data_IF_887433658444
#
_entry.id   IF_887433658444
#
_cell.length_a   1.000
_cell.length_b   1.000
_cell.length_c   1.000
_cell.angle_alpha   90.00
_cell.angle_beta   90.00
_cell.angle_gamma   90.00
#
_symmetry.space_group_name_H-M   'P 1'
#
loop_
_entity.id
_entity.type
_entity.pdbx_description
1 polymer ?
#
# COMPACT_ATOMS: atom_id res chain seq x y z
N UNK A 1 61.50 1.23 -21.88
CA UNK A 1 61.50 0.42 -21.25
C UNK A 1 60.43 -0.39 -20.84
N UNK A 2 60.95 -1.79 -20.57
CA UNK A 2 60.00 -2.84 -20.68
C UNK A 2 59.85 -3.75 -19.50
N UNK A 3 58.40 -3.59 -18.93
CA UNK A 3 58.10 -3.77 -17.82
C UNK A 3 58.44 -5.66 -18.04
N UNK A 4 58.90 -6.80 -17.55
CA UNK A 4 59.26 -7.74 -17.75
C UNK A 4 58.70 -8.75 -16.19
N UNK A 5 57.46 -8.93 -16.19
CA UNK A 5 56.80 -9.89 -15.43
C UNK A 5 57.14 -10.97 -15.52
N UNK A 6 57.94 -11.43 -14.77
CA UNK A 6 58.64 -12.85 -14.13
C UNK A 6 57.26 -13.67 -14.34
N UNK A 7 57.16 -15.06 -14.83
CA UNK A 7 56.11 -16.00 -14.54
C UNK A 7 56.25 -16.62 -12.88
N UNK A 8 55.23 -16.89 -12.41
CA UNK A 8 55.25 -17.42 -11.16
C UNK A 8 55.71 -19.22 -11.82
N UNK A 9 56.36 -19.67 -10.58
CA UNK A 9 57.07 -20.70 -10.96
C UNK A 9 55.79 -21.99 -10.46
N UNK A 10 55.63 -22.94 -11.94
CA UNK A 10 55.10 -24.03 -11.41
C UNK A 10 55.57 -25.36 -11.80
N UNK A 11 56.13 -26.10 -10.68
CA UNK A 11 56.64 -27.20 -10.66
C UNK A 11 55.97 -28.22 -11.27
N UNK A 12 55.85 -28.72 -12.59
CA UNK A 12 54.83 -30.19 -12.81
C UNK A 12 55.32 -30.71 -13.91
N UNK A 13 55.96 -31.73 -13.51
CA UNK A 13 56.88 -32.74 -14.76
C UNK A 13 56.53 -33.24 -15.80
N UNK A 14 56.95 -32.90 -17.24
CA UNK A 14 56.56 -33.79 -18.24
C UNK A 14 57.10 -33.07 -19.62
N UNK A 15 57.66 -33.91 -20.43
CA UNK A 15 59.15 -33.28 -21.61
C UNK A 15 58.16 -33.16 -22.63
N UNK A 16 58.22 -31.42 -23.15
CA UNK A 16 58.53 -31.17 -24.24
C UNK A 16 59.01 -29.60 -23.84
N UNK A 17 60.41 -29.27 -24.27
CA UNK A 17 61.10 -28.50 -23.95
C UNK A 17 60.32 -26.69 -23.91
N UNK A 18 60.91 -26.04 -23.25
CA UNK A 18 60.29 -24.95 -22.40
C UNK A 18 59.54 -24.28 -23.70
N UNK A 19 58.96 -24.03 -24.37
CA UNK A 19 58.65 -22.72 -25.21
C UNK A 19 58.40 -21.65 -23.93
N UNK A 20 59.39 -20.91 -23.81
CA UNK A 20 59.50 -19.44 -22.93
C UNK A 20 58.88 -18.32 -23.85
N UNK A 21 57.49 -18.36 -23.50
CA UNK A 21 56.36 -17.16 -24.52
C UNK A 21 56.51 -16.12 -23.45
N UNK A 22 57.85 -15.49 -23.71
CA UNK A 22 58.05 -14.42 -23.32
C UNK A 22 56.85 -13.69 -23.72
N UNK A 23 55.80 -12.80 -23.37
CA UNK A 23 55.08 -12.11 -23.71
C UNK A 23 55.56 -10.90 -23.79
N UNK A 24 56.52 -9.78 -24.52
CA UNK A 24 56.93 -8.91 -24.64
C UNK A 24 55.43 -7.51 -24.46
N UNK A 25 55.02 -7.24 -23.26
CA UNK A 25 53.33 -6.07 -23.27
C UNK A 25 54.30 -4.98 -23.68
N UNK A 26 54.24 -4.54 -25.28
CA UNK A 26 54.43 -3.27 -25.41
C UNK A 26 53.46 -2.13 -24.53
N UNK A 27 54.15 -1.20 -23.56
CA UNK A 27 53.61 -0.08 -23.28
C UNK A 27 51.84 0.29 -23.60
N UNK A 28 51.54 0.42 -24.81
CA UNK A 28 50.64 0.49 -25.50
C UNK A 28 49.51 -0.60 -25.50
N UNK A 29 49.67 -1.55 -25.43
CA UNK A 29 48.87 -2.60 -25.36
C UNK A 29 48.53 -2.84 -23.14
N UNK A 30 48.91 -2.52 -22.98
CA UNK A 30 48.93 -2.57 -21.61
C UNK A 30 47.85 -1.29 -21.01
N UNK A 31 48.03 0.29 -21.75
CA UNK A 31 47.53 1.08 -21.65
C UNK A 31 46.21 0.91 -21.97
N UNK A 32 45.98 0.57 -23.57
CA UNK A 32 44.72 0.35 -24.39
C UNK A 32 43.71 -0.90 -23.05
N UNK A 33 44.15 -1.91 -22.84
CA UNK A 33 43.52 -2.97 -21.98
C UNK A 33 42.78 -2.14 -20.22
N UNK A 34 43.89 -1.15 -20.24
CA UNK A 34 43.47 -0.79 -18.68
C UNK A 34 42.29 0.42 -19.24
N UNK A 35 42.68 1.16 -20.10
CA UNK A 35 41.43 2.22 -21.19
C UNK A 35 40.45 1.19 -21.43
N UNK A 36 40.59 0.43 -21.72
CA UNK A 36 38.64 -0.80 -22.06
C UNK A 36 38.13 -1.31 -20.17
N UNK A 37 39.26 -1.76 -19.64
CA UNK A 37 38.70 -2.24 -18.44
C UNK A 37 37.97 -0.91 -17.58
N UNK A 38 38.53 0.60 -17.61
CA UNK A 38 38.17 1.68 -17.16
C UNK A 38 36.11 1.85 -17.71
N UNK A 39 36.79 1.72 -18.91
CA UNK A 39 35.24 2.55 -19.93
C UNK A 39 34.35 1.74 -19.72
N UNK A 40 34.28 0.01 -19.58
CA UNK A 40 33.61 -1.27 -19.20
C UNK A 40 33.10 -0.55 -17.56
N UNK A 41 33.93 0.22 -16.51
CA UNK A 41 33.86 -0.13 -15.36
C UNK A 41 32.39 1.54 -15.49
N UNK A 42 32.36 2.68 -16.88
CA UNK A 42 31.82 3.95 -16.34
C UNK A 42 29.78 3.45 -17.03
N UNK A 43 30.04 2.22 -17.98
CA UNK A 43 28.79 1.56 -18.71
C UNK A 43 27.88 0.94 -17.37
N UNK A 44 27.87 0.96 -16.16
CA UNK A 44 27.09 0.59 -15.36
C UNK A 44 26.57 1.97 -14.52
N UNK A 45 25.17 2.13 -15.64
CA UNK A 45 24.02 2.70 -15.29
C UNK A 45 23.11 2.17 -14.29
N UNK A 46 23.48 2.08 -13.08
CA UNK A 46 22.63 1.22 -11.88
C UNK A 46 20.97 1.69 -12.22
N UNK A 47 20.03 0.81 -12.28
CA UNK A 47 18.78 1.03 -12.24
C UNK A 47 18.18 1.95 -10.98
N UNK A 48 17.79 3.22 -11.12
CA UNK A 48 17.37 3.74 -10.07
C UNK A 48 16.12 2.71 -9.34
N UNK A 49 15.65 3.53 -8.37
CA UNK A 49 14.42 2.76 -7.94
C UNK A 49 13.07 2.68 -8.96
N UNK A 50 13.26 0.97 -9.00
CA UNK A 50 11.93 1.21 -10.83
C UNK A 50 10.62 1.83 -10.12
N UNK A 51 9.96 1.98 -11.13
CA UNK A 51 8.69 2.66 -11.43
C UNK A 51 7.67 1.27 -10.44
N UNK A 52 7.63 1.85 -9.12
CA UNK A 52 6.88 0.89 -7.91
C UNK A 52 5.90 0.24 -8.19
N UNK A 53 5.98 -0.76 -8.41
CA UNK A 53 4.94 -1.99 -8.65
C UNK A 53 3.79 -2.07 -7.50
N UNK A 54 3.48 -0.83 -7.33
CA UNK A 54 1.91 -0.77 -6.45
C UNK A 54 0.66 -0.19 -6.83
N UNK A 55 -0.40 -1.50 -6.74
CA UNK A 55 -1.65 -0.88 -7.27
C UNK A 55 -1.68 -0.01 -6.00
N UNK A 56 -2.13 1.20 -5.87
CA UNK A 56 -3.07 1.56 -4.53
C UNK A 56 -4.57 1.40 -4.53
N UNK A 57 -5.03 0.54 -3.38
CA UNK A 57 -6.48 0.16 -3.51
C UNK A 57 -7.20 1.31 -3.70
N UNK A 58 -7.72 1.19 -4.91
CA UNK A 58 -9.20 2.63 -4.53
C UNK A 58 -9.94 2.68 -3.50
N UNK A 59 -10.18 3.34 -2.80
CA UNK A 59 -11.68 3.63 -2.16
C UNK A 59 -12.79 2.98 -2.70
N UNK A 60 -13.63 2.29 -1.69
CA UNK A 60 -14.77 1.29 -2.43
C UNK A 60 -15.63 2.33 -3.14
N UNK A 61 -16.33 2.02 -4.33
CA UNK A 61 -17.38 3.25 -4.53
C UNK A 61 -18.47 2.88 -4.03
N UNK A 62 -19.10 3.73 -3.11
CA UNK A 62 -20.53 3.76 -2.22
C UNK A 62 -21.82 4.09 -3.54
N UNK A 63 -22.51 2.84 -3.57
CA UNK A 63 -23.83 2.82 -4.45
C UNK A 63 -24.64 3.40 -3.53
N UNK A 64 -25.47 4.86 -4.65
CA UNK A 64 -26.37 5.17 -4.08
C UNK A 64 -28.37 4.24 -4.00
N UNK A 65 -28.84 4.44 -3.28
CA UNK A 65 -29.92 3.80 -3.32
C UNK A 65 -30.66 3.86 -3.77
N UNK A 66 -31.48 3.07 -4.88
CA UNK A 66 -32.81 3.55 -6.28
C UNK A 66 -33.70 3.64 -4.89
N UNK A 67 -35.21 4.25 -5.46
CA UNK A 67 -36.01 4.80 -4.89
C UNK A 67 -36.55 3.35 -4.48
N UNK A 68 -37.33 3.24 -3.30
CA UNK A 68 -37.78 1.95 -2.33
C UNK A 68 -37.03 0.91 -2.11
N UNK A 69 -35.64 0.87 -2.59
CA UNK A 69 -34.92 0.13 -2.49
C UNK A 69 -34.31 -0.05 -0.44
N UNK A 70 -34.02 -1.02 0.42
CA UNK A 70 -33.42 -1.01 1.32
C UNK A 70 -32.73 -1.70 1.58
N UNK A 71 -31.60 -1.47 2.65
CA UNK A 71 -30.26 -2.67 3.01
C UNK A 71 -30.18 -2.51 3.92
N UNK A 72 -29.95 -4.30 4.54
CA UNK A 72 -30.53 -5.14 3.74
C UNK A 72 -31.64 -5.77 3.59
N UNK A 73 -32.00 -6.36 2.10
CA UNK A 73 -33.22 -6.40 1.24
C UNK A 73 -34.17 -7.47 2.17
N UNK A 74 -34.40 -7.27 3.17
CA UNK A 74 -35.26 -8.18 4.62
C UNK A 74 -35.92 -6.71 5.12
N UNK A 75 -37.07 -7.40 5.32
CA UNK A 75 -38.21 -6.28 6.08
C UNK A 75 -36.95 -5.40 7.55
N UNK A 76 -37.79 -4.58 8.00
CA UNK A 76 -36.90 -3.64 8.64
C UNK A 76 -37.06 -3.80 10.26
N UNK A 77 -37.91 -4.87 10.45
CA UNK A 77 -38.30 -5.48 11.57
C UNK A 77 -37.95 -7.32 11.77
N UNK A 78 -37.30 -7.12 10.69
CA UNK A 78 -36.20 -8.38 10.40
C UNK A 78 -35.29 -8.95 11.98
N UNK A 79 -35.29 -9.89 12.30
CA UNK A 79 -33.82 -10.04 12.91
C UNK A 79 -32.50 -9.40 12.52
N UNK A 80 -32.26 -9.57 10.95
CA UNK A 80 -31.00 -9.65 10.20
C UNK A 80 -30.94 -8.15 9.94
N UNK A 81 -31.74 -6.91 10.47
CA UNK A 81 -31.84 -5.56 10.24
C UNK A 81 -32.01 -4.80 11.54
N UNK A 82 -33.22 -3.99 11.60
CA UNK A 82 -33.56 -3.66 13.38
C UNK A 82 -34.08 -3.92 14.41
N UNK A 83 -34.53 -5.04 13.83
CA UNK A 83 -34.90 -6.36 14.87
C UNK A 83 -36.85 -5.61 15.85
N UNK A 84 -37.37 -6.13 16.71
CA UNK A 84 -38.65 -6.21 16.72
C UNK A 84 -38.99 -4.68 17.76
N UNK A 85 -39.99 -4.18 17.05
CA UNK A 85 -40.59 -2.49 17.73
C UNK A 85 -40.88 -3.05 19.30
N UNK A 86 -40.38 -2.43 20.20
CA UNK A 86 -40.88 -2.37 21.49
C UNK A 86 -41.90 -1.74 22.10
N UNK A 87 -42.61 -0.92 20.71
CA UNK A 87 -43.46 0.01 20.94
C UNK A 87 -43.56 1.46 21.23
N UNK A 88 -44.58 2.41 21.14
CA UNK A 88 -44.61 3.67 21.12
C UNK A 88 -43.99 4.22 22.43
N UNK A 89 -42.82 4.78 22.54
CA UNK A 89 -42.59 5.83 23.49
C UNK A 89 -43.29 7.31 23.59
N UNK A 90 -43.84 7.26 24.88
CA UNK A 90 -44.53 9.22 24.99
C UNK A 90 -43.86 10.10 25.61
N UNK A 91 -43.97 11.13 25.87
CA UNK A 91 -42.79 11.93 26.66
C UNK A 91 -43.03 11.62 28.13
N UNK A 92 -44.19 11.26 28.52
CA UNK A 92 -44.54 10.75 30.22
C UNK A 92 -44.64 9.24 30.56
N UNK A 93 -43.65 8.64 29.51
CA UNK A 93 -43.51 7.20 29.45
C UNK A 93 -41.75 7.06 29.94
N UNK A 94 -41.44 6.59 31.22
CA UNK A 94 -40.41 6.26 31.86
C UNK A 94 -38.90 6.34 31.30
N UNK A 95 -39.35 5.49 29.60
CA UNK A 95 -38.84 4.71 28.56
C UNK A 95 -38.12 5.96 28.20
N UNK A 96 -38.80 7.33 28.00
CA UNK A 96 -38.45 8.75 27.65
C UNK A 96 -37.37 9.43 27.79
N UNK A 97 -36.83 9.17 29.36
CA UNK A 97 -35.63 9.11 30.36
C UNK A 97 -34.39 8.29 29.24
N UNK A 98 -34.41 7.36 28.17
CA UNK A 98 -33.11 6.67 28.11
C UNK A 98 -32.79 7.66 26.77
N UNK A 99 -34.26 8.50 25.96
CA UNK A 99 -33.81 9.24 24.90
C UNK A 99 -33.16 10.68 24.90
N UNK A 100 -31.99 10.36 24.36
CA UNK A 100 -30.87 11.55 23.75
C UNK A 100 -31.15 12.70 23.33
N UNK A 101 -31.15 14.15 23.88
CA UNK A 101 -31.19 14.87 22.75
C UNK A 101 -30.11 15.47 22.02
N UNK A 102 -30.13 15.01 20.47
CA UNK A 102 -29.15 15.45 19.72
C UNK A 102 -28.99 16.99 19.64
N UNK A 103 -28.01 17.96 19.80
CA UNK A 103 -27.72 19.22 19.75
C UNK A 103 -26.09 19.67 18.60
N UNK A 104 -25.88 18.20 17.47
CA UNK A 104 -24.84 18.93 16.84
C UNK A 104 -25.08 19.79 15.80
N UNK A 105 -24.40 20.62 15.97
CA UNK A 105 -24.17 21.83 14.59
C UNK A 105 -24.26 21.94 13.00
N UNK A 106 -23.66 20.34 13.05
CA UNK A 106 -24.14 20.13 11.42
C UNK A 106 -25.11 19.42 10.89
N UNK A 107 -26.28 19.35 11.91
CA UNK A 107 -27.37 18.60 11.71
C UNK A 107 -28.73 19.75 11.57
N UNK A 108 -29.21 20.02 11.29
CA UNK A 108 -30.43 20.57 10.39
C UNK A 108 -31.53 20.33 11.08
N UNK A 109 -32.16 20.20 11.17
CA UNK A 109 -33.19 19.54 12.04
C UNK A 109 -34.41 20.42 11.77
N UNK A 110 -35.67 19.98 11.05
CA UNK A 110 -36.68 20.29 10.39
C UNK A 110 -37.99 21.02 11.27
N UNK A 111 -38.12 20.45 12.41
CA UNK A 111 -38.76 20.42 14.10
C UNK A 111 -39.97 21.53 13.70
N UNK A 112 -40.63 21.05 12.46
CA UNK A 112 -42.00 22.05 11.92
C UNK A 112 -43.23 21.77 13.00
N UNK A 113 -43.11 20.96 14.25
CA UNK A 113 -44.09 21.04 15.27
C UNK A 113 -43.49 22.20 16.34
N UNK A 114 -42.27 22.91 15.98
CA UNK A 114 -42.11 23.45 17.28
C UNK A 114 -41.72 23.00 18.58
N UNK A 115 -41.84 21.53 18.77
CA UNK A 115 -41.49 20.90 19.75
C UNK A 115 -40.21 20.63 20.31
N UNK A 116 -38.95 20.26 19.53
CA UNK A 116 -37.61 19.72 19.74
C UNK A 116 -37.98 18.35 19.30
N UNK A 117 -39.02 17.49 19.18
CA UNK A 117 -38.75 16.34 18.94
C UNK A 117 -38.23 15.26 18.03
N UNK A 118 -37.94 15.97 16.99
CA UNK A 118 -36.62 15.18 16.02
C UNK A 118 -35.00 15.02 16.74
N UNK A 119 -35.03 15.70 17.83
CA UNK A 119 -33.83 16.08 18.57
C UNK A 119 -33.61 14.43 19.22
N UNK A 120 -34.76 14.08 19.89
CA UNK A 120 -34.68 12.93 20.46
C UNK A 120 -34.49 11.60 20.14
N UNK A 121 -33.35 11.16 20.39
CA UNK A 121 -33.07 9.64 19.65
C UNK A 121 -32.53 8.71 20.75
N UNK A 122 -32.37 7.19 20.66
CA UNK A 122 -31.70 6.23 21.33
C UNK A 122 -30.08 6.56 21.22
N UNK A 123 -29.32 5.96 22.07
CA UNK A 123 -28.16 6.11 21.86
C UNK A 123 -27.87 5.02 20.72
N UNK A 124 -26.96 4.78 19.95
CA UNK A 124 -26.84 3.79 19.12
C UNK A 124 -26.14 2.47 19.60
N UNK A 125 -26.56 1.32 19.52
CA UNK A 125 -26.18 0.48 20.59
C UNK A 125 -24.48 0.31 20.05
N UNK A 126 -23.63 0.19 20.80
CA UNK A 126 -22.15 -0.05 20.62
C UNK A 126 -21.83 -1.12 19.74
N UNK A 127 -21.75 -1.37 18.45
CA UNK A 127 -21.60 -2.40 16.95
C UNK A 127 -21.54 -3.83 17.62
N UNK A 128 -22.87 -4.52 17.25
CA UNK A 128 -22.99 -5.88 16.76
C UNK A 128 -23.03 -5.88 15.65
#
# INVERSE_FOLDING_TARGET
MKLLVAPLLRLGLGGRGPHFMVREYSWPSILIKYLIMVSIMNTVSGCGPGRGAGRRRGVPKLKPLVFKQHVPNISENGLGASGSAEGRIQRDDPRFKDLMPNYNSDIIFKDEEGTGADRFMTQAPAGQ
#
